data_IF_027602744222
#
_entry.id   IF_027602744222
#
_cell.length_a   1.000
_cell.length_b   1.000
_cell.length_c   1.000
_cell.angle_alpha   90.00
_cell.angle_beta   90.00
_cell.angle_gamma   90.00
#
_symmetry.space_group_name_H-M   'P 1'
#
loop_
_entity.id
_entity.type
_entity.pdbx_description
1 polymer ?
#
# COMPACT_ATOMS: atom_id res chain seq x y z
N UNK A 1 -69.88 -20.19 -40.99
CA UNK A 1 -68.96 -20.81 -42.04
C UNK A 1 -67.73 -20.88 -41.63
N UNK A 2 -66.91 -21.59 -40.97
CA UNK A 2 -65.72 -21.59 -40.30
C UNK A 2 -64.87 -22.58 -41.42
N UNK A 3 -63.36 -21.57 -42.10
CA UNK A 3 -62.30 -22.20 -43.06
C UNK A 3 -61.45 -22.37 -42.24
N UNK A 4 -60.83 -23.32 -42.14
CA UNK A 4 -59.73 -24.04 -41.95
C UNK A 4 -58.57 -24.18 -42.82
N UNK A 5 -57.80 -23.55 -41.92
CA UNK A 5 -56.80 -23.79 -43.91
C UNK A 5 -55.63 -25.41 -43.07
N UNK A 6 -55.03 -25.86 -43.90
CA UNK A 6 -54.33 -27.22 -43.77
C UNK A 6 -53.14 -26.43 -43.48
N UNK A 7 -52.71 -26.58 -42.39
CA UNK A 7 -50.91 -26.34 -41.79
C UNK A 7 -50.18 -27.47 -42.43
N UNK A 8 -49.47 -26.59 -43.43
CA UNK A 8 -48.53 -27.69 -43.97
C UNK A 8 -47.39 -27.83 -42.80
N UNK A 9 -47.33 -29.25 -42.56
CA UNK A 9 -46.63 -29.76 -41.56
C UNK A 9 -44.63 -29.52 -42.07
N UNK A 10 -43.96 -28.75 -41.48
CA UNK A 10 -42.45 -29.06 -41.89
C UNK A 10 -41.82 -30.19 -41.86
N UNK A 11 -41.56 -30.96 -42.53
CA UNK A 11 -40.66 -32.44 -42.13
C UNK A 11 -39.48 -31.79 -42.73
N UNK A 12 -38.53 -31.35 -42.19
CA UNK A 12 -37.21 -31.27 -41.90
C UNK A 12 -36.71 -32.56 -42.27
N UNK A 13 -35.47 -32.78 -42.94
CA UNK A 13 -35.01 -33.80 -43.32
C UNK A 13 -34.02 -34.34 -42.72
N UNK A 14 -33.70 -35.93 -42.19
CA UNK A 14 -32.76 -36.06 -41.25
C UNK A 14 -31.63 -35.11 -40.69
N UNK A 15 -30.69 -35.48 -42.09
CA UNK A 15 -29.06 -34.29 -42.11
C UNK A 15 -29.21 -32.67 -41.44
N UNK A 16 -30.69 -32.03 -41.77
CA UNK A 16 -31.08 -31.07 -41.09
C UNK A 16 -31.52 -31.17 -39.26
N UNK A 17 -31.88 -32.38 -38.92
CA UNK A 17 -32.26 -32.65 -37.69
C UNK A 17 -30.46 -32.54 -36.80
N UNK A 18 -29.94 -33.28 -38.24
CA UNK A 18 -28.11 -33.61 -37.12
C UNK A 18 -27.09 -32.90 -36.99
N UNK A 19 -27.22 -31.60 -38.42
CA UNK A 19 -27.27 -30.30 -37.91
C UNK A 19 -27.74 -29.15 -37.00
N UNK A 20 -29.08 -29.37 -36.72
CA UNK A 20 -29.25 -28.50 -35.16
C UNK A 20 -28.82 -29.15 -34.07
N UNK A 21 -28.48 -30.36 -34.06
CA UNK A 21 -28.12 -31.24 -33.00
C UNK A 21 -26.52 -30.90 -32.53
N UNK A 22 -25.80 -30.90 -33.81
CA UNK A 22 -24.31 -30.71 -33.74
C UNK A 22 -24.60 -29.14 -33.08
N UNK A 23 -25.25 -28.08 -33.67
CA UNK A 23 -24.88 -26.44 -33.03
C UNK A 23 -25.31 -26.49 -31.61
N UNK A 24 -26.18 -27.26 -31.36
CA UNK A 24 -26.93 -27.06 -29.75
C UNK A 24 -25.66 -27.62 -29.18
N UNK A 25 -25.34 -29.00 -29.01
CA UNK A 25 -23.49 -29.14 -29.08
C UNK A 25 -22.15 -28.65 -28.58
N UNK A 26 -22.75 -27.72 -30.27
CA UNK A 26 -21.14 -27.05 -29.59
C UNK A 26 -21.36 -25.47 -28.90
N UNK A 27 -22.64 -24.89 -29.05
CA UNK A 27 -22.75 -24.28 -28.02
C UNK A 27 -23.14 -24.71 -26.73
N UNK A 28 -23.20 -25.57 -26.04
CA UNK A 28 -23.26 -26.43 -25.13
C UNK A 28 -22.23 -26.53 -24.42
N UNK A 29 -21.18 -27.56 -25.08
CA UNK A 29 -19.67 -27.01 -24.86
C UNK A 29 -18.84 -25.73 -24.95
N UNK A 30 -18.66 -24.51 -25.90
CA UNK A 30 -18.44 -23.56 -25.36
C UNK A 30 -19.23 -22.82 -24.65
N UNK A 31 -20.23 -22.80 -23.58
CA UNK A 31 -20.82 -22.92 -22.38
C UNK A 31 -20.20 -23.25 -21.72
N UNK A 32 -19.99 -24.76 -21.74
CA UNK A 32 -19.28 -25.24 -20.40
C UNK A 32 -17.82 -25.02 -20.27
N UNK A 33 -16.99 -24.70 -21.34
CA UNK A 33 -15.83 -24.45 -21.69
C UNK A 33 -15.74 -23.09 -21.07
N UNK A 34 -16.57 -22.11 -21.33
CA UNK A 34 -16.47 -20.85 -20.66
C UNK A 34 -16.58 -21.23 -18.86
N UNK A 35 -17.77 -21.84 -18.53
CA UNK A 35 -18.09 -22.21 -16.98
C UNK A 35 -16.31 -22.54 -16.41
N UNK A 36 -15.77 -23.82 -17.00
CA UNK A 36 -14.82 -24.13 -16.23
C UNK A 36 -13.81 -23.49 -16.46
N UNK A 37 -13.33 -22.23 -17.54
CA UNK A 37 -12.62 -21.54 -17.33
C UNK A 37 -12.42 -20.73 -16.83
N UNK A 38 -13.93 -20.29 -16.01
CA UNK A 38 -14.28 -19.20 -14.99
C UNK A 38 -13.93 -18.99 -13.92
N UNK A 39 -13.28 -19.72 -13.34
CA UNK A 39 -11.93 -20.54 -12.40
C UNK A 39 -10.85 -19.55 -11.89
N UNK A 40 -10.97 -18.50 -13.13
CA UNK A 40 -9.14 -17.36 -12.71
C UNK A 40 -8.93 -16.79 -13.84
N UNK A 41 -10.71 -15.82 -13.69
CA UNK A 41 -10.72 -14.34 -13.99
C UNK A 41 -11.04 -13.10 -12.97
N UNK A 42 -10.16 -13.39 -12.45
CA UNK A 42 -9.13 -12.42 -11.19
C UNK A 42 -9.13 -11.03 -11.53
N UNK A 43 -10.03 -9.83 -10.96
CA UNK A 43 -9.56 -8.55 -11.38
C UNK A 43 -9.60 -7.73 -12.92
N UNK A 44 -11.05 -6.89 -13.02
CA UNK A 44 -11.36 -6.06 -13.01
C UNK A 44 -10.49 -4.92 -14.04
N UNK A 45 -11.81 -5.23 -15.38
CA UNK A 45 -11.94 -4.00 -15.73
C UNK A 45 -13.32 -4.13 -16.06
N UNK A 46 -13.99 -2.93 -14.86
CA UNK A 46 -15.25 -2.33 -14.79
C UNK A 46 -14.67 -0.95 -15.61
N UNK A 47 -14.57 -0.66 -16.72
CA UNK A 47 -14.01 0.73 -17.46
C UNK A 47 -15.48 1.59 -17.43
N UNK A 48 -15.37 1.97 -16.39
CA UNK A 48 -16.35 3.30 -15.73
C UNK A 48 -16.08 4.75 -16.74
N UNK A 49 -16.98 5.46 -17.16
CA UNK A 49 -17.10 6.47 -18.06
C UNK A 49 -16.04 7.86 -17.18
N UNK A 50 -15.01 8.09 -17.88
CA UNK A 50 -14.01 8.64 -16.49
C UNK A 50 -14.64 10.40 -16.62
N UNK A 51 -15.91 10.35 -16.83
CA UNK A 51 -16.64 11.49 -16.76
C UNK A 51 -17.62 11.99 -15.13
N UNK A 52 -17.80 10.88 -14.82
CA UNK A 52 -18.75 10.42 -13.85
C UNK A 52 -18.36 10.68 -12.04
N UNK A 53 -16.37 10.48 -12.57
CA UNK A 53 -15.44 9.81 -11.20
C UNK A 53 -15.21 11.80 -10.38
N UNK A 54 -16.02 12.64 -9.92
CA UNK A 54 -15.81 13.85 -9.15
C UNK A 54 -15.24 13.46 -7.90
N UNK A 55 -15.88 11.99 -7.41
CA UNK A 55 -15.49 11.59 -6.09
C UNK A 55 -15.58 9.69 -6.57
N UNK A 56 -14.52 9.45 -7.51
CA UNK A 56 -13.62 8.09 -7.46
C UNK A 56 -12.68 8.27 -6.07
N UNK A 57 -12.46 6.31 -6.08
CA UNK A 57 -11.42 6.06 -5.18
C UNK A 57 -10.41 5.91 -5.90
N UNK A 58 -9.36 6.05 -5.90
CA UNK A 58 -7.76 5.71 -5.97
C UNK A 58 -7.21 5.32 -5.49
N UNK A 59 -6.39 4.38 -6.25
CA UNK A 59 -5.59 2.95 -5.65
C UNK A 59 -3.97 3.59 -5.40
N UNK A 60 -3.15 3.26 -4.42
CA UNK A 60 -2.19 4.07 -4.20
C UNK A 60 -1.57 2.78 -3.62
N UNK A 61 -0.31 2.42 -4.28
CA UNK A 61 0.40 1.37 -3.11
C UNK A 61 1.96 1.83 -2.72
N UNK A 62 1.71 1.56 -1.30
CA UNK A 62 2.60 2.03 -0.37
C UNK A 62 3.87 1.27 0.13
N UNK A 63 4.93 1.44 0.24
CA UNK A 63 6.31 0.61 0.23
C UNK A 63 6.96 1.58 1.22
N UNK A 64 8.38 0.74 1.30
CA UNK A 64 9.34 1.14 2.29
C UNK A 64 9.06 1.67 3.97
N UNK A 65 9.43 2.51 4.09
CA UNK A 65 9.56 2.90 5.92
C UNK A 65 8.14 3.22 6.54
N UNK A 66 7.42 2.45 6.15
CA UNK A 66 5.82 2.21 6.91
C UNK A 66 5.87 0.82 7.74
N UNK A 67 4.62 0.64 8.71
CA UNK A 67 4.37 0.00 9.71
C UNK A 67 3.40 -1.22 8.52
N UNK A 68 2.79 -0.52 7.98
CA UNK A 68 2.02 -0.91 7.06
C UNK A 68 2.24 -1.05 5.79
N UNK A 69 2.92 -1.53 4.78
CA UNK A 69 2.90 -1.35 3.50
C UNK A 69 1.85 -1.74 2.72
N UNK A 70 1.63 -1.79 1.26
CA UNK A 70 0.35 -2.46 0.64
C UNK A 70 -0.48 -1.19 -0.23
N UNK A 71 -1.84 -2.24 -0.65
CA UNK A 71 -2.11 -1.26 -1.53
C UNK A 71 -3.61 -0.17 -0.69
N UNK A 72 -3.62 0.77 -0.87
CA UNK A 72 -4.84 1.54 -0.21
C UNK A 72 -5.96 1.74 -1.23
N UNK A 73 -6.92 2.46 -0.68
CA UNK A 73 -8.21 2.32 -1.57
C UNK A 73 -8.66 3.78 -0.99
N UNK A 74 -8.13 4.91 -1.34
CA UNK A 74 -8.33 6.12 -1.07
C UNK A 74 -9.48 6.92 -1.75
N UNK A 75 -10.21 8.35 -0.78
CA UNK A 75 -10.72 9.45 -1.80
C UNK A 75 -9.77 9.81 -2.78
N UNK A 76 -10.43 10.00 -4.40
CA UNK A 76 -9.52 11.01 -5.16
C UNK A 76 -9.13 12.47 -4.83
N UNK A 77 -7.99 12.73 -4.98
CA UNK A 77 -7.31 14.15 -4.51
C UNK A 77 -7.54 14.47 -2.68
N UNK A 78 -6.97 13.09 -2.53
CA UNK A 78 -6.20 12.66 -0.83
C UNK A 78 -4.96 13.55 -0.66
N UNK A 79 -4.58 14.13 0.15
CA UNK A 79 -3.04 14.33 0.54
C UNK A 79 -2.17 13.62 1.15
N UNK A 80 -0.90 13.88 0.97
CA UNK A 80 0.09 12.40 0.79
C UNK A 80 -0.16 12.47 2.26
N UNK A 81 -0.27 13.45 3.18
CA UNK A 81 0.06 13.73 4.55
C UNK A 81 -1.09 12.53 4.96
N UNK A 82 -2.11 12.61 4.78
CA UNK A 82 -3.04 11.60 5.33
C UNK A 82 -3.24 10.07 5.21
N UNK A 83 -2.30 10.06 3.37
CA UNK A 83 -1.76 8.55 3.34
C UNK A 83 -1.08 8.15 3.95
N UNK A 84 0.22 8.79 4.46
CA UNK A 84 1.05 7.68 4.89
C UNK A 84 0.56 8.05 6.80
N UNK A 85 -0.32 8.88 7.05
CA UNK A 85 -1.03 8.85 8.42
C UNK A 85 -1.97 7.53 8.26
N UNK A 86 -1.96 6.84 7.34
CA UNK A 86 -3.17 5.42 7.59
C UNK A 86 -1.75 4.87 7.36
N UNK A 87 -0.97 4.59 6.43
CA UNK A 87 0.14 3.78 6.39
C UNK A 87 0.93 3.64 7.43
N UNK A 88 1.17 4.61 8.33
CA UNK A 88 1.79 4.72 9.89
C UNK A 88 3.39 4.54 9.78
N UNK A 89 3.96 5.99 9.46
CA UNK A 89 5.50 5.66 9.66
C UNK A 89 6.38 5.35 10.29
N UNK A 90 7.42 4.60 10.12
CA UNK A 90 8.06 3.99 10.75
C UNK A 90 9.31 5.48 11.62
N UNK A 91 10.03 5.01 12.61
CA UNK A 91 10.86 6.25 13.68
C UNK A 91 11.89 6.78 13.11
N UNK A 92 12.14 5.92 11.55
CA UNK A 92 14.00 5.89 10.89
C UNK A 92 12.74 6.70 9.57
N UNK A 93 11.73 6.66 9.04
CA UNK A 93 11.19 6.98 8.14
C UNK A 93 12.06 8.97 7.40
N UNK A 94 12.24 8.44 6.74
CA UNK A 94 12.49 10.43 5.78
C UNK A 94 11.60 10.56 4.67
N UNK A 95 11.18 11.91 5.29
CA UNK A 95 9.76 12.82 4.82
C UNK A 95 10.89 13.89 4.40
N UNK A 96 12.09 14.28 4.28
CA UNK A 96 12.54 15.50 3.71
C UNK A 96 12.52 15.77 2.19
N UNK A 97 11.97 14.72 1.23
CA UNK A 97 12.00 15.11 0.24
C UNK A 97 10.02 14.73 -0.48
N UNK A 98 9.16 14.58 0.55
CA UNK A 98 7.65 14.72 0.48
C UNK A 98 6.82 16.00 0.46
N UNK A 99 6.20 16.36 -0.48
CA UNK A 99 5.39 17.15 -0.42
C UNK A 99 4.39 16.65 0.33
N UNK A 100 3.76 16.82 1.52
CA UNK A 100 2.93 16.70 2.33
C UNK A 100 1.49 16.97 2.02
N UNK A 101 1.53 18.28 1.29
CA UNK A 101 0.09 18.79 0.70
C UNK A 101 -0.17 18.51 -0.77
N UNK A 102 0.41 17.41 -1.49
CA UNK A 102 0.54 17.35 -2.55
C UNK A 102 -0.72 16.04 -2.99
N UNK A 103 -1.67 15.95 -4.03
CA UNK A 103 -2.57 15.62 -3.83
C UNK A 103 -1.98 14.30 -4.43
N UNK A 104 -2.68 13.30 -4.62
CA UNK A 104 -2.12 11.62 -5.14
C UNK A 104 -3.03 11.57 -6.25
N UNK A 105 -2.73 10.73 -7.26
CA UNK A 105 -3.38 10.65 -7.77
C UNK A 105 -3.68 8.87 -8.06
N UNK A 106 -4.57 8.35 -8.98
CA UNK A 106 -4.58 6.61 -8.79
C UNK A 106 -3.63 6.53 -9.74
N UNK A 107 -3.09 5.06 -9.21
CA UNK A 107 -2.08 4.05 -9.58
C UNK A 107 -0.80 4.59 -8.75
N UNK A 108 -0.44 5.60 -8.25
CA UNK A 108 0.86 6.22 -7.62
C UNK A 108 1.30 5.36 -6.74
N UNK A 109 2.93 4.86 -6.83
CA UNK A 109 3.37 4.37 -6.05
C UNK A 109 4.06 5.24 -5.12
N UNK A 110 4.11 5.35 -3.86
CA UNK A 110 4.84 5.89 -2.80
C UNK A 110 5.45 5.16 -1.70
N UNK A 111 6.97 5.05 -2.38
CA UNK A 111 8.16 4.70 -2.24
C UNK A 111 8.56 5.17 -0.27
N UNK A 112 8.16 5.03 0.56
CA UNK A 112 9.08 5.96 1.95
C UNK A 112 10.70 5.53 2.21
N UNK A 113 11.30 6.71 2.11
CA UNK A 113 12.39 6.25 2.09
C UNK A 113 12.93 6.01 3.67
N UNK A 114 13.98 5.30 4.22
CA UNK A 114 14.87 5.11 5.45
C UNK A 114 15.72 6.07 5.49
N UNK A 115 15.81 6.39 6.63
CA UNK A 115 17.03 6.85 7.33
C UNK A 115 18.32 6.41 7.54
N UNK A 116 19.35 6.54 7.29
CA UNK A 116 20.75 5.55 8.01
C UNK A 116 20.24 5.70 9.44
N UNK A 117 20.39 4.80 10.35
CA UNK A 117 20.39 4.67 11.98
C UNK A 117 21.90 4.60 11.90
N UNK A 118 22.07 4.77 13.30
CA UNK A 118 23.78 4.73 13.53
C UNK A 118 23.48 3.90 15.14
N UNK A 119 23.78 3.29 15.54
CA UNK A 119 24.41 2.71 16.61
C UNK A 119 25.37 3.47 17.63
N UNK A 120 25.04 3.85 18.66
CA UNK A 120 26.02 4.43 20.17
C UNK A 120 25.67 3.36 21.34
N UNK A 121 26.99 3.69 22.40
CA UNK A 121 26.94 2.74 23.19
C UNK A 121 26.49 3.99 24.66
N UNK A 122 25.28 3.64 25.21
CA UNK A 122 25.51 4.56 25.85
C UNK A 122 25.91 3.95 27.88
N UNK A 123 26.40 5.15 28.53
CA UNK A 123 27.36 4.59 29.91
C UNK A 123 26.44 5.53 30.40
N UNK A 124 26.76 5.49 31.88
CA UNK A 124 26.45 6.42 33.03
C UNK A 124 24.70 6.33 33.80
N UNK A 125 24.75 7.84 33.90
CA UNK A 125 23.44 7.81 34.42
C UNK A 125 22.07 8.11 33.58
N UNK A 126 21.83 6.85 32.97
CA UNK A 126 20.72 7.02 32.20
C UNK A 126 19.95 5.45 32.84
N UNK A 127 18.54 5.98 32.96
CA UNK A 127 17.43 4.40 33.03
C UNK A 127 18.05 3.03 32.11
N UNK A 128 18.57 3.33 30.61
CA UNK A 128 18.50 2.37 29.89
C UNK A 128 20.05 2.81 29.67
N UNK A 129 21.14 2.51 29.99
CA UNK A 129 22.50 2.11 29.52
C UNK A 129 22.44 1.02 28.76
N UNK A 130 23.50 1.17 27.72
CA UNK A 130 23.23 -0.14 26.23
C UNK A 130 23.39 0.53 25.25
N UNK A 131 23.68 -0.29 23.79
CA UNK A 131 23.32 0.03 22.71
C UNK A 131 21.84 0.47 22.32
N UNK A 132 21.78 2.11 21.73
CA UNK A 132 20.90 2.28 21.18
C UNK A 132 21.13 3.13 19.49
N UNK A 133 19.94 2.72 18.67
CA UNK A 133 20.53 2.79 17.47
C UNK A 133 19.44 3.89 17.65
N UNK A 134 19.92 5.33 16.82
CA UNK A 134 19.66 6.95 16.67
C UNK A 134 20.05 7.18 15.09
N UNK A 135 18.80 8.05 14.63
CA UNK A 135 18.83 8.44 13.16
C UNK A 135 20.67 9.27 12.74
N UNK A 136 20.94 9.17 11.97
CA UNK A 136 22.37 9.29 11.29
C UNK A 136 22.06 11.18 11.01
N UNK A 137 23.11 11.68 12.31
CA UNK A 137 22.62 13.52 12.15
C UNK A 137 22.52 13.41 13.32
N UNK A 138 22.11 12.87 14.51
CA UNK A 138 21.37 13.27 15.68
C UNK A 138 22.09 13.77 16.11
N UNK A 139 21.89 15.27 16.72
CA UNK A 139 22.84 16.14 18.20
C UNK A 139 23.07 15.25 18.91
N UNK A 140 24.04 15.59 20.23
CA UNK A 140 24.86 15.05 21.26
C UNK A 140 22.74 15.88 22.42
N UNK A 141 22.54 16.92 21.40
CA UNK A 141 21.67 17.44 22.74
C UNK A 141 20.03 17.04 22.10
N UNK A 142 19.81 16.49 21.19
CA UNK A 142 18.84 15.93 20.59
C UNK A 142 18.47 14.14 21.40
N UNK A 143 19.41 13.95 22.06
CA UNK A 143 19.83 12.49 22.36
C UNK A 143 19.30 12.45 24.01
N UNK A 144 18.92 13.84 24.64
CA UNK A 144 18.38 14.12 25.53
C UNK A 144 17.30 13.62 25.80
N UNK A 145 16.63 14.00 24.77
CA UNK A 145 14.88 14.22 24.42
C UNK A 145 14.14 12.76 23.85
N UNK A 146 15.82 11.83 23.53
CA UNK A 146 15.25 10.35 22.93
C UNK A 146 15.15 9.31 23.91
N UNK A 147 16.10 9.64 25.56
CA UNK A 147 16.75 8.89 26.42
C UNK A 147 16.26 8.87 27.62
N UNK A 148 15.97 8.18 28.78
CA UNK A 148 15.26 8.91 30.16
C UNK A 148 16.79 8.75 30.76
N UNK A 149 17.28 10.13 31.01
CA UNK A 149 18.03 10.58 32.11
C UNK A 149 17.73 10.28 33.36
N UNK A 150 18.57 9.51 34.08
CA UNK A 150 18.25 9.59 35.79
C UNK A 150 18.32 10.84 36.34
N UNK A 151 17.93 10.52 37.69
CA UNK A 151 18.08 11.53 38.57
C UNK A 151 19.35 12.18 38.69
N UNK A 152 19.58 13.60 38.85
CA UNK A 152 21.05 14.45 38.38
C UNK A 152 21.87 13.77 37.80
N UNK A 153 21.29 14.44 36.15
CA UNK A 153 22.23 14.57 35.66
C UNK A 153 23.00 15.38 34.82
N UNK A 154 23.95 15.87 34.56
CA UNK A 154 24.87 16.98 34.26
C UNK A 154 24.60 17.20 33.01
N UNK A 155 23.16 18.19 32.32
CA UNK A 155 23.00 18.11 31.60
C UNK A 155 23.43 19.33 30.48
N UNK A 156 24.97 20.38 30.93
CA UNK A 156 25.75 21.17 30.60
C UNK A 156 27.21 20.05 29.83
N UNK A 157 27.18 18.69 29.88
CA UNK A 157 28.12 18.14 29.24
C UNK A 157 27.61 17.60 27.85
N UNK A 158 25.86 16.90 27.87
CA UNK A 158 25.36 17.24 26.96
C UNK A 158 24.63 18.14 25.79
N UNK A 159 24.50 19.50 26.45
CA UNK A 159 24.02 20.66 25.36
C UNK A 159 25.45 20.66 23.87
N UNK A 160 26.32 19.67 23.89
CA UNK A 160 27.18 20.15 22.57
C UNK A 160 26.45 19.81 21.17
N UNK A 161 26.07 21.52 20.24
CA UNK A 161 26.22 20.94 19.09
C UNK A 161 26.41 19.85 18.15
N UNK A 162 27.58 19.00 18.52
CA UNK A 162 28.05 18.24 17.48
C UNK A 162 27.29 16.91 17.50
N UNK A 163 27.50 16.44 16.17
CA UNK A 163 26.69 15.04 15.96
C UNK A 163 27.72 13.71 15.92
N UNK A 164 26.56 13.15 16.76
CA UNK A 164 27.02 11.63 16.89
C UNK A 164 27.75 11.01 15.87
N UNK A 165 28.54 10.05 16.27
CA UNK A 165 29.01 9.15 15.43
C UNK A 165 28.52 7.62 15.65
N UNK A 166 28.48 6.80 14.53
CA UNK A 166 28.55 5.44 14.23
C UNK A 166 29.67 4.67 15.96
N UNK A 167 29.34 3.99 16.12
CA UNK A 167 29.78 2.91 17.16
C UNK A 167 30.29 4.12 18.46
N UNK A 168 29.92 5.34 18.87
CA UNK A 168 30.08 6.30 19.26
C UNK A 168 29.81 5.83 21.19
N UNK A 169 30.59 5.93 21.67
CA UNK A 169 30.50 5.93 23.23
C UNK A 169 30.46 7.34 24.20
N UNK A 170 29.08 7.30 24.41
CA UNK A 170 28.24 8.62 25.63
C UNK A 170 28.24 7.79 26.29
N UNK A 171 29.63 8.76 26.99
CA UNK A 171 29.35 8.68 28.73
C UNK A 171 28.88 9.53 29.03
N UNK A 172 27.80 9.59 29.89
CA UNK A 172 26.85 10.29 30.99
C UNK A 172 27.11 10.46 32.58
N UNK A 173 27.53 11.20 32.76
CA UNK A 173 28.62 11.62 34.26
C UNK A 173 26.99 12.27 35.01
N UNK A 174 26.87 11.89 36.51
CA UNK A 174 25.92 12.26 37.44
C UNK A 174 26.58 14.28 37.59
#
# INVERSE_FOLDING_TARGET
MSTSSPHKAITLKIHEWLAVALLIAILGALSMMAYLTKGSVGEQDRSMPAFLSKSGKIEVLIEGAVINPGTYYLPSGIAMKDVLMLAQLLPNADLRRFNMSAQLKKGRVVNVPSKSMITINLKGAVENPGEISVPKGTRLVDLKALIQLGENVDSKALNRKRKLKDGETVTISK
#
